data_IF_637457350611
#
_entry.id   IF_637457350611
#
_cell.length_a   1.000
_cell.length_b   1.000
_cell.length_c   1.000
_cell.angle_alpha   90.00
_cell.angle_beta   90.00
_cell.angle_gamma   90.00
#
_symmetry.space_group_name_H-M   'P 1'
#
loop_
_entity.id
_entity.type
_entity.pdbx_description
1 polymer ?
#
# COMPACT_ATOMS: atom_id res chain seq x y z
N UNK A 1 -15.48 -62.63 -19.89
CA UNK A 1 -15.55 -62.07 -21.51
C UNK A 1 -14.54 -60.95 -21.35
N UNK A 2 -12.98 -61.65 -21.48
CA UNK A 2 -12.15 -61.04 -22.49
C UNK A 2 -11.84 -59.69 -22.44
N UNK A 3 -11.17 -58.96 -22.67
CA UNK A 3 -9.36 -59.45 -23.15
C UNK A 3 -8.92 -58.30 -22.85
N UNK A 4 -7.66 -59.12 -22.28
CA UNK A 4 -6.15 -58.30 -22.08
C UNK A 4 -5.64 -57.69 -22.75
N UNK A 5 -4.85 -56.41 -22.52
CA UNK A 5 -3.52 -56.60 -23.03
C UNK A 5 -2.54 -56.03 -21.98
N UNK A 6 -1.18 -56.70 -22.06
CA UNK A 6 0.11 -56.89 -21.01
C UNK A 6 1.44 -55.68 -22.06
N UNK A 7 1.99 -55.21 -21.68
CA UNK A 7 3.33 -54.61 -22.34
C UNK A 7 4.01 -53.94 -20.79
N UNK A 8 5.03 -54.42 -20.67
CA UNK A 8 6.47 -54.56 -19.53
C UNK A 8 7.90 -53.40 -20.42
N UNK A 9 8.37 -53.14 -19.66
CA UNK A 9 9.39 -51.95 -19.95
C UNK A 9 9.79 -50.65 -19.19
N UNK A 10 11.26 -51.40 -18.76
CA UNK A 10 11.59 -50.86 -17.71
C UNK A 10 12.20 -49.24 -18.44
N UNK A 11 12.68 -48.39 -17.01
CA UNK A 11 13.72 -47.75 -16.67
C UNK A 11 13.71 -46.01 -15.63
N UNK A 12 14.18 -46.56 -15.24
CA UNK A 12 14.78 -45.64 -14.14
C UNK A 12 14.36 -43.89 -14.37
N UNK A 13 14.02 -43.56 -12.90
CA UNK A 13 14.45 -42.02 -12.93
C UNK A 13 13.41 -41.45 -11.49
N UNK A 14 14.31 -41.06 -10.54
CA UNK A 14 14.11 -40.01 -9.79
C UNK A 14 12.65 -40.10 -8.82
N UNK A 15 12.79 -40.76 -8.08
CA UNK A 15 11.65 -40.59 -6.32
C UNK A 15 12.07 -38.82 -6.36
N UNK A 16 11.25 -37.77 -6.86
CA UNK A 16 11.59 -36.78 -6.28
C UNK A 16 9.76 -36.89 -5.50
N UNK A 17 9.80 -37.43 -4.15
CA UNK A 17 8.91 -37.09 -3.26
C UNK A 17 8.76 -36.00 -3.28
N UNK A 18 7.85 -35.50 -4.08
CA UNK A 18 6.80 -33.60 -3.49
C UNK A 18 6.15 -33.80 -2.60
N UNK A 19 6.46 -33.50 -1.52
CA UNK A 19 5.75 -33.18 -0.18
C UNK A 19 4.70 -32.42 -0.80
N UNK A 20 3.36 -32.85 -0.72
CA UNK A 20 2.44 -31.79 -0.84
C UNK A 20 1.78 -30.53 0.32
N UNK A 21 2.49 -29.91 -0.18
CA UNK A 21 2.14 -28.58 0.71
C UNK A 21 0.46 -28.60 0.80
N UNK A 22 0.16 -28.49 2.05
CA UNK A 22 -1.04 -28.88 2.46
C UNK A 22 -2.12 -27.46 2.04
N UNK A 23 -3.45 -27.59 1.41
CA UNK A 23 -4.29 -26.65 0.40
C UNK A 23 -4.98 -25.77 1.51
N UNK A 24 -4.47 -24.93 1.58
CA UNK A 24 -5.38 -23.63 2.79
C UNK A 24 -7.20 -23.58 2.47
N UNK A 25 -7.71 -24.74 2.35
CA UNK A 25 -8.92 -25.14 2.66
C UNK A 25 -9.92 -24.19 4.10
N UNK A 26 -9.41 -23.70 5.20
CA UNK A 26 -9.57 -22.75 5.56
C UNK A 26 -10.43 -21.13 4.77
N UNK A 27 -9.49 -20.69 4.18
CA UNK A 27 -9.88 -19.37 3.61
C UNK A 27 -11.24 -19.33 2.49
N UNK A 28 -11.23 -20.95 1.94
CA UNK A 28 -12.47 -21.02 0.95
C UNK A 28 -13.58 -20.46 1.84
N UNK A 29 -13.78 -21.37 3.22
CA UNK A 29 -15.10 -21.71 4.11
C UNK A 29 -15.37 -20.28 4.33
N UNK A 30 -14.18 -19.54 4.85
CA UNK A 30 -14.97 -18.06 5.48
C UNK A 30 -15.53 -17.62 4.29
N UNK A 31 -14.90 -17.07 3.12
CA UNK A 31 -15.57 -16.55 1.91
C UNK A 31 -16.92 -17.19 1.42
N UNK A 32 -17.11 -18.54 2.26
CA UNK A 32 -18.58 -19.34 1.67
C UNK A 32 -19.50 -18.43 2.73
N UNK A 33 -19.40 -18.74 3.83
CA UNK A 33 -20.07 -17.83 5.16
C UNK A 33 -20.50 -16.29 4.75
N UNK A 34 -19.61 -15.48 4.51
CA UNK A 34 -20.35 -14.12 3.43
C UNK A 34 -20.66 -14.26 2.19
N UNK A 35 -20.61 -15.17 1.30
CA UNK A 35 -22.01 -15.33 0.38
C UNK A 35 -23.31 -15.92 1.01
N UNK A 36 -23.52 -16.40 1.92
CA UNK A 36 -24.63 -17.33 2.11
C UNK A 36 -25.59 -15.96 3.14
N UNK A 37 -24.64 -15.33 3.62
CA UNK A 37 -25.83 -14.43 4.99
C UNK A 37 -25.57 -13.28 4.74
N UNK A 38 -24.68 -12.43 3.70
CA UNK A 38 -24.56 -11.29 3.88
C UNK A 38 -25.47 -10.75 2.83
N UNK A 39 -26.88 -10.37 3.56
CA UNK A 39 -27.87 -9.42 2.68
C UNK A 39 -27.29 -8.52 2.14
N UNK A 40 -26.93 -8.37 0.94
CA UNK A 40 -26.66 -7.35 0.10
C UNK A 40 -26.74 -6.06 0.89
N UNK A 41 -28.57 -5.88 0.87
CA UNK A 41 -29.14 -5.05 1.08
C UNK A 41 -28.75 -4.09 2.78
N UNK A 42 -28.24 -4.89 3.57
CA UNK A 42 -27.73 -4.51 4.92
C UNK A 42 -26.64 -4.21 5.21
N UNK A 43 -25.38 -4.18 4.06
CA UNK A 43 -23.98 -3.65 3.54
C UNK A 43 -24.43 -2.74 3.32
N UNK A 44 -25.56 -2.48 2.27
CA UNK A 44 -25.64 -0.93 1.40
C UNK A 44 -25.83 -0.06 2.25
N UNK A 45 -26.68 -0.77 3.49
CA UNK A 45 -27.38 0.55 4.25
C UNK A 45 -26.38 1.23 5.32
N UNK A 46 -25.73 0.03 6.08
CA UNK A 46 -25.60 0.34 7.12
C UNK A 46 -23.89 0.61 6.57
N UNK A 47 -23.18 -0.30 5.60
CA UNK A 47 -21.36 -0.30 5.65
C UNK A 47 -21.01 -1.57 6.18
N UNK A 48 -21.75 -2.18 6.88
CA UNK A 48 -21.42 -3.86 7.36
C UNK A 48 -22.84 -4.92 7.09
N UNK A 49 -21.85 -6.18 7.45
CA UNK A 49 -22.56 -6.59 7.92
C UNK A 49 -22.53 -7.77 9.09
N UNK A 50 -22.82 -9.01 9.79
CA UNK A 50 -21.98 -10.12 10.61
C UNK A 50 -22.89 -11.33 10.42
N UNK A 51 -21.92 -12.24 10.52
CA UNK A 51 -22.43 -13.59 10.33
C UNK A 51 -21.74 -14.87 11.28
N UNK A 52 -22.20 -15.90 11.69
CA UNK A 52 -21.18 -16.48 12.44
C UNK A 52 -20.21 -17.24 11.89
N UNK A 53 -18.89 -18.08 11.55
CA UNK A 53 -18.62 -18.64 10.65
C UNK A 53 -18.52 -20.22 10.88
N UNK A 54 -18.70 -20.88 9.90
CA UNK A 54 -18.84 -22.46 9.70
C UNK A 54 -18.32 -23.06 9.70
N UNK A 55 -16.53 -22.84 10.33
CA UNK A 55 -15.38 -24.03 10.46
C UNK A 55 -14.43 -22.65 11.33
N UNK A 56 -14.29 -22.27 12.29
CA UNK A 56 -13.66 -22.31 12.57
C UNK A 56 -12.05 -22.64 13.28
N UNK A 57 -11.94 -23.63 12.87
CA UNK A 57 -10.52 -24.86 12.90
C UNK A 57 -9.55 -23.93 12.12
N UNK A 58 -9.94 -23.68 10.87
CA UNK A 58 -9.06 -23.07 9.75
C UNK A 58 -8.50 -21.75 10.63
N UNK A 59 -8.92 -20.99 11.16
CA UNK A 59 -8.70 -19.59 11.30
C UNK A 59 -8.06 -20.01 12.82
N UNK A 60 -8.39 -20.91 13.84
CA UNK A 60 -7.08 -21.30 15.11
C UNK A 60 -6.00 -21.52 14.15
N UNK A 61 -5.72 -22.70 12.93
CA UNK A 61 -4.37 -22.75 12.49
C UNK A 61 -3.50 -21.38 11.92
N UNK A 62 -4.54 -20.47 11.38
CA UNK A 62 -3.78 -19.09 10.87
C UNK A 62 -3.52 -18.24 12.00
N UNK A 63 -3.91 -18.70 13.21
CA UNK A 63 -3.71 -17.66 14.63
C UNK A 63 -2.23 -18.39 15.04
N UNK A 64 -2.14 -19.63 14.81
CA UNK A 64 -0.85 -20.59 15.45
C UNK A 64 0.02 -20.16 14.58
N UNK A 65 -0.06 -20.23 13.46
CA UNK A 65 1.38 -19.85 12.40
C UNK A 65 1.89 -18.33 12.39
N UNK A 66 0.56 -17.44 13.01
CA UNK A 66 1.03 -15.90 12.56
C UNK A 66 1.81 -15.53 13.88
N UNK A 67 2.38 -16.43 15.43
CA UNK A 67 2.78 -15.99 16.46
C UNK A 67 4.52 -16.49 16.23
N UNK A 68 4.79 -17.18 14.63
CA UNK A 68 5.60 -17.44 14.10
C UNK A 68 6.59 -16.30 13.37
N UNK A 69 5.88 -15.33 13.00
CA UNK A 69 6.29 -13.79 12.30
C UNK A 69 6.14 -12.64 13.22
N UNK A 70 7.42 -11.84 12.48
CA UNK A 70 7.59 -10.73 13.25
C UNK A 70 6.73 -9.66 12.54
N UNK A 71 5.83 -8.99 14.07
CA UNK A 71 4.96 -8.01 14.38
C UNK A 71 5.35 -7.18 13.71
N UNK A 72 4.88 -6.36 13.12
CA UNK A 72 5.15 -4.63 12.65
C UNK A 72 3.97 -3.45 13.75
N UNK A 73 5.00 -3.05 14.47
CA UNK A 73 3.97 -1.94 15.68
C UNK A 73 4.15 -0.39 14.43
N UNK A 74 1.88 -0.29 15.13
CA UNK A 74 1.73 1.01 14.69
C UNK A 74 1.34 1.41 16.32
N UNK A 75 1.06 2.77 16.18
CA UNK A 75 0.24 3.54 17.59
C UNK A 75 -0.90 2.58 18.36
N UNK A 76 -1.86 2.08 17.30
CA UNK A 76 -3.15 1.46 17.53
C UNK A 76 -3.02 0.28 17.30
N UNK A 77 -2.33 -0.57 16.52
CA UNK A 77 -2.36 -2.10 16.59
C UNK A 77 -1.01 -2.88 16.08
N UNK A 78 -0.90 -3.74 16.50
CA UNK A 78 0.43 -4.94 16.02
C UNK A 78 -0.28 -5.35 14.89
N UNK A 79 0.71 -5.57 13.82
CA UNK A 79 -0.08 -6.25 12.58
C UNK A 79 0.91 -7.88 11.91
N UNK A 80 0.57 -8.18 11.64
CA UNK A 80 1.62 -9.77 11.41
C UNK A 80 0.69 -10.03 9.81
N UNK A 81 1.63 -9.78 8.74
CA UNK A 81 1.09 -10.49 7.87
C UNK A 81 1.32 -11.65 7.17
N UNK A 82 0.43 -13.20 7.33
CA UNK A 82 1.06 -14.16 7.06
C UNK A 82 2.02 -14.53 5.72
N UNK A 83 3.05 -14.49 5.48
CA UNK A 83 3.99 -15.08 4.44
C UNK A 83 3.87 -16.35 3.77
N UNK A 84 3.48 -16.11 2.64
CA UNK A 84 2.96 -17.79 1.69
C UNK A 84 1.21 -17.31 1.30
N UNK A 85 0.81 -16.66 2.53
CA UNK A 85 -0.89 -16.15 1.86
C UNK A 85 -0.85 -15.56 1.05
N UNK A 86 -0.46 -15.81 0.02
CA UNK A 86 -1.35 -14.92 -0.94
C UNK A 86 -2.95 -15.69 -1.36
N UNK A 87 -3.73 -14.77 -1.28
CA UNK A 87 -4.92 -14.93 -1.94
C UNK A 87 -5.04 -15.24 -3.42
N UNK A 88 -4.63 -16.64 -3.47
CA UNK A 88 -4.37 -16.53 -4.94
C UNK A 88 -6.09 -16.70 -5.59
N UNK A 89 -6.57 -16.42 -6.51
CA UNK A 89 -8.05 -16.39 -6.95
C UNK A 89 -8.12 -18.10 -7.67
N UNK A 90 -6.53 -18.26 -8.26
CA UNK A 90 -6.36 -19.49 -8.65
C UNK A 90 -7.11 -20.73 -7.37
N UNK A 91 -6.53 -20.55 -6.32
CA UNK A 91 -7.05 -21.14 -5.21
C UNK A 91 -8.35 -21.45 -4.95
N UNK A 92 -9.59 -20.45 -5.53
CA UNK A 92 -10.82 -20.66 -5.86
C UNK A 92 -10.95 -21.81 -7.34
N UNK A 93 -9.87 -21.50 -7.99
CA UNK A 93 -9.92 -22.25 -9.35
C UNK A 93 -8.97 -23.61 -9.56
N UNK A 94 -7.74 -24.32 -8.99
CA UNK A 94 -7.04 -24.86 -9.21
C UNK A 94 -7.18 -26.50 -8.56
N UNK A 95 -7.79 -26.33 -7.19
CA UNK A 95 -7.91 -27.96 -6.81
C UNK A 95 -9.58 -28.32 -6.44
N UNK A 96 -10.25 -28.33 -8.08
CA UNK A 96 -11.29 -28.86 -7.51
C UNK A 96 -11.35 -30.29 -7.02
N UNK A 97 -11.45 -30.44 -6.11
CA UNK A 97 -11.69 -31.97 -5.46
C UNK A 97 -13.02 -32.55 -6.05
N UNK A 98 -12.89 -33.82 -6.46
CA UNK A 98 -14.10 -34.76 -7.42
C UNK A 98 -15.35 -34.38 -6.31
N UNK A 99 -15.55 -33.74 -5.39
CA UNK A 99 -16.54 -33.56 -4.90
C UNK A 99 -17.24 -32.18 -4.98
N UNK A 100 -18.78 -32.63 -6.31
CA UNK A 100 -19.48 -31.45 -6.89
C UNK A 100 -20.23 -30.56 -6.09
N UNK A 101 -20.21 -30.93 -4.47
CA UNK A 101 -20.45 -29.72 -3.74
C UNK A 101 -19.60 -28.72 -3.44
N UNK A 102 -18.13 -29.07 -3.54
CA UNK A 102 -17.35 -27.68 -3.27
C UNK A 102 -17.79 -27.13 -4.34
N UNK A 103 -17.27 -27.02 -5.31
CA UNK A 103 -17.19 -26.45 -6.65
C UNK A 103 -18.55 -25.58 -6.67
N UNK A 104 -20.26 -26.15 -6.38
CA UNK A 104 -21.02 -25.16 -6.08
C UNK A 104 -21.02 -24.15 -5.33
N UNK A 105 -20.34 -24.72 -4.38
CA UNK A 105 -20.27 -23.60 -3.20
C UNK A 105 -19.43 -22.26 -4.05
N UNK A 106 -18.14 -22.51 -4.11
CA UNK A 106 -17.13 -21.49 -4.94
C UNK A 106 -17.11 -20.74 -5.72
N UNK A 107 -18.35 -21.89 -6.84
CA UNK A 107 -18.72 -20.95 -8.11
C UNK A 107 -20.27 -20.07 -7.44
N UNK A 108 -20.73 -19.76 -6.29
CA UNK A 108 -21.57 -18.99 -5.44
C UNK A 108 -21.10 -17.89 -5.12
N UNK A 109 -19.83 -18.15 -4.49
CA UNK A 109 -18.61 -17.12 -3.76
C UNK A 109 -18.13 -16.30 -5.28
N UNK A 110 -17.80 -16.87 -6.11
CA UNK A 110 -17.24 -16.15 -7.12
C UNK A 110 -18.35 -15.09 -7.76
N UNK A 111 -19.54 -15.98 -8.42
CA UNK A 111 -20.73 -14.95 -8.91
C UNK A 111 -21.35 -13.70 -7.95
N UNK A 112 -21.25 -13.93 -6.41
CA UNK A 112 -21.28 -12.89 -5.79
C UNK A 112 -20.47 -11.63 -5.71
N UNK A 113 -19.00 -12.08 -5.69
CA UNK A 113 -18.00 -11.35 -5.78
C UNK A 113 -18.14 -10.67 -7.33
N UNK A 114 -18.26 -10.96 -8.42
CA UNK A 114 -18.69 -10.72 -9.51
C UNK A 114 -19.72 -9.57 -10.11
N UNK A 115 -20.68 -10.16 -9.23
CA UNK A 115 -21.93 -8.86 -9.07
C UNK A 115 -21.57 -7.46 -8.15
N UNK A 116 -21.20 -7.79 -7.16
CA UNK A 116 -20.77 -7.07 -6.17
C UNK A 116 -20.04 -5.79 -6.43
N UNK A 117 -18.56 -6.33 -7.24
CA UNK A 117 -17.65 -5.57 -7.82
C UNK A 117 -18.31 -5.28 -9.04
N UNK A 118 -18.74 -5.97 -10.49
CA UNK A 118 -18.79 -5.84 -11.45
C UNK A 118 -17.86 -6.15 -12.60
N UNK A 119 -17.04 -6.97 -11.89
CA UNK A 119 -15.64 -7.19 -12.39
C UNK A 119 -15.59 -8.91 -11.58
N UNK A 120 -14.76 -9.82 -12.68
CA UNK A 120 -14.77 -10.70 -12.75
C UNK A 120 -13.40 -11.18 -11.34
N UNK A 121 -13.75 -12.39 -10.48
CA UNK A 121 -12.70 -12.66 -9.12
C UNK A 121 -11.71 -12.48 -9.77
N UNK A 122 -11.31 -13.18 -10.88
CA UNK A 122 -9.90 -12.84 -11.12
C UNK A 122 -9.16 -11.29 -11.78
N UNK A 123 -10.13 -10.47 -11.59
CA UNK A 123 -9.65 -8.89 -11.45
C UNK A 123 -9.35 -7.92 -10.46
N UNK A 124 -9.81 -9.15 -9.15
CA UNK A 124 -9.75 -8.29 -7.92
C UNK A 124 -8.86 -8.58 -7.49
N UNK A 125 -8.19 -7.61 -6.85
CA UNK A 125 -6.85 -7.52 -6.02
C UNK A 125 -7.67 -8.05 -4.60
N UNK A 126 -6.46 -8.98 -4.14
CA UNK A 126 -7.07 -9.69 -3.19
C UNK A 126 -5.94 -9.46 -1.88
N UNK A 127 -6.11 -8.71 -1.03
CA UNK A 127 -4.94 -8.52 -0.06
C UNK A 127 -5.28 -9.71 1.07
N UNK A 128 -3.82 -10.54 1.13
CA UNK A 128 -4.08 -11.89 1.56
C UNK A 128 -3.81 -11.35 3.48
N UNK A 129 -4.38 -12.47 3.97
CA UNK A 129 -4.71 -12.25 5.64
C UNK A 129 -3.70 -11.58 6.53
N UNK A 130 -4.24 -11.17 7.34
CA UNK A 130 -3.23 -10.50 8.32
C UNK A 130 -3.87 -10.68 9.50
N UNK A 131 -3.25 -10.69 11.09
CA UNK A 131 -3.44 -10.32 11.76
C UNK A 131 -3.41 -9.20 12.69
N UNK A 132 -4.39 -8.94 13.17
CA UNK A 132 -4.32 -7.29 13.81
C UNK A 132 -4.45 -7.32 15.35
N UNK A 133 -3.86 -7.02 16.05
CA UNK A 133 -3.62 -7.25 17.64
C UNK A 133 -4.08 -5.41 18.17
N UNK A 134 -5.41 -4.96 18.28
CA UNK A 134 -5.53 -4.14 18.85
C UNK A 134 -4.95 -3.50 20.01
N UNK A 135 -4.17 -2.07 20.26
CA UNK A 135 -3.08 -2.13 21.40
C UNK A 135 -4.46 -0.31 21.87
N UNK A 136 -4.05 -0.49 23.36
CA UNK A 136 -4.79 0.77 23.74
C UNK A 136 -3.86 1.92 23.73
N UNK A 137 -4.74 3.10 23.44
CA UNK A 137 -3.88 4.38 23.52
C UNK A 137 -3.96 4.82 24.53
N UNK A 138 -3.13 5.39 25.15
CA UNK A 138 -2.95 6.59 26.28
C UNK A 138 -3.09 8.10 25.76
N UNK A 139 -4.53 8.34 26.95
CA UNK A 139 -5.41 9.40 26.60
C UNK A 139 -4.56 10.92 26.08
N UNK A 140 -3.23 11.01 26.47
CA UNK A 140 -2.31 11.53 26.40
C UNK A 140 -1.62 11.58 24.51
N UNK A 141 -2.00 10.16 23.91
CA UNK A 141 -1.81 10.17 22.71
C UNK A 141 -2.59 10.24 21.99
N UNK A 142 -3.98 9.85 22.51
CA UNK A 142 -5.36 9.92 21.56
C UNK A 142 -5.59 12.03 20.82
N UNK A 143 -4.86 11.86 19.78
CA UNK A 143 -5.27 13.04 19.27
C UNK A 143 -6.82 13.49 19.10
N UNK A 144 -7.24 14.70 18.77
CA UNK A 144 -8.17 15.36 18.75
C UNK A 144 -9.59 14.54 17.81
N UNK A 145 -10.89 15.08 17.93
CA UNK A 145 -11.68 15.22 17.23
C UNK A 145 -11.86 13.98 15.59
N UNK A 146 -10.60 14.21 15.18
CA UNK A 146 -10.68 13.53 13.80
C UNK A 146 -9.55 12.13 13.65
N UNK A 147 -9.91 11.64 14.75
CA UNK A 147 -9.41 10.34 14.75
C UNK A 147 -10.33 8.94 14.01
N UNK A 148 -10.91 9.50 12.58
CA UNK A 148 -11.57 8.73 12.10
C UNK A 148 -10.89 8.16 11.13
N UNK A 149 -10.46 6.63 10.46
CA UNK A 149 -10.48 6.23 9.44
C UNK A 149 -11.28 5.70 8.91
N UNK A 150 -10.92 5.23 7.50
CA UNK A 150 -11.53 4.44 6.53
C UNK A 150 -11.03 2.80 6.64
N UNK A 151 -12.22 1.91 6.94
CA UNK A 151 -11.92 0.06 7.06
C UNK A 151 -11.09 -0.58 6.17
N UNK A 152 -10.78 0.38 5.17
CA UNK A 152 -9.73 -0.01 4.33
C UNK A 152 -8.72 1.21 4.04
N UNK A 153 -7.35 0.56 3.70
CA UNK A 153 -6.13 2.28 4.16
C UNK A 153 -6.53 2.87 2.94
N UNK A 154 -7.09 2.25 1.66
CA UNK A 154 -7.66 3.26 0.47
C UNK A 154 -9.02 3.48 0.67
N UNK A 155 -9.34 4.85 0.93
CA UNK A 155 -10.91 5.27 0.97
C UNK A 155 -11.63 4.94 -0.52
N UNK A 156 -12.14 4.30 -0.93
CA UNK A 156 -13.01 2.92 -1.69
C UNK A 156 -13.79 2.31 -1.49
N UNK A 157 -14.84 2.21 -2.14
CA UNK A 157 -16.26 1.07 -2.19
C UNK A 157 -16.31 0.32 -3.11
N UNK A 158 -15.02 0.04 -3.88
CA UNK A 158 -14.10 -0.74 -4.62
C UNK A 158 -13.80 -1.83 -3.88
N UNK A 159 -13.47 -1.32 -2.32
CA UNK A 159 -12.68 -2.53 -1.45
C UNK A 159 -13.71 -2.68 -0.64
N UNK A 160 -13.59 -4.56 0.28
CA UNK A 160 -14.11 -4.89 1.49
C UNK A 160 -13.64 -5.26 2.69
N UNK A 161 -13.27 -5.28 3.70
CA UNK A 161 -12.24 -5.62 4.79
C UNK A 161 -13.09 -6.27 5.33
N UNK A 162 -12.71 -7.94 5.95
CA UNK A 162 -13.23 -8.66 6.74
C UNK A 162 -12.16 -9.34 8.14
N UNK A 163 -13.23 -8.75 8.85
CA UNK A 163 -12.95 -9.17 10.40
C UNK A 163 -12.81 -9.69 11.29
N UNK A 164 -12.23 -10.81 11.68
CA UNK A 164 -12.75 -12.14 12.96
C UNK A 164 -11.98 -12.28 14.20
N UNK A 165 -12.93 -11.21 15.00
CA UNK A 165 -12.30 -12.21 16.51
C UNK A 165 -11.95 -13.09 16.65
N UNK A 166 -10.38 -13.44 17.11
CA UNK A 166 -9.80 -14.74 17.19
C UNK A 166 -9.79 -15.05 19.16
N UNK A 167 -9.59 -13.47 19.84
CA UNK A 167 -9.95 -14.18 21.12
C UNK A 167 -11.15 -13.38 21.94
N UNK A 168 -11.89 -14.60 22.62
CA UNK A 168 -13.55 -14.00 22.76
C UNK A 168 -13.90 -13.60 21.58
N UNK A 169 -15.61 -12.43 22.47
CA UNK A 169 -16.36 -11.54 21.77
C UNK A 169 -15.40 -9.98 21.95
N UNK A 170 -15.39 -9.59 20.44
CA UNK A 170 -14.77 -8.44 19.95
C UNK A 170 -15.71 -7.09 20.24
N UNK A 171 -15.66 -6.26 20.82
CA UNK A 171 -16.78 -4.66 21.18
C UNK A 171 -15.79 -4.08 21.37
N UNK A 172 -16.80 -2.59 21.72
CA UNK A 172 -15.82 -1.61 21.85
C UNK A 172 -14.58 -1.48 23.29
N UNK A 173 -15.22 -1.92 24.22
CA UNK A 173 -14.71 -1.81 25.42
C UNK A 173 -12.79 -2.96 25.20
N UNK A 174 -12.83 -3.82 24.81
CA UNK A 174 -11.78 -4.64 24.66
C UNK A 174 -11.32 -4.07 22.54
N UNK A 175 -11.82 -2.98 22.55
CA UNK A 175 -10.33 -2.73 21.33
C UNK A 175 -11.22 -2.82 19.70
N UNK A 176 -12.67 -3.21 19.50
CA UNK A 176 -12.76 -2.98 18.23
C UNK A 176 -13.95 -1.41 17.94
N UNK A 177 -13.29 -1.30 16.78
CA UNK A 177 -13.68 -0.10 16.12
C UNK A 177 -15.40 0.23 16.17
N UNK A 178 -15.96 1.70 16.84
CA UNK A 178 -17.16 2.24 15.93
C UNK A 178 -17.61 2.08 15.03
N UNK A 179 -18.70 2.11 14.37
CA UNK A 179 -19.11 1.96 12.53
C UNK A 179 -20.29 3.26 12.59
N UNK A 180 -18.94 3.78 11.40
CA UNK A 180 -20.40 4.99 10.94
C UNK A 180 -20.93 4.76 9.91
N UNK A 181 -22.53 4.43 10.17
CA UNK A 181 -23.13 4.43 8.82
C UNK A 181 -23.53 4.86 8.00
N UNK A 182 -23.40 4.20 7.10
CA UNK A 182 -24.02 5.05 5.44
C UNK A 182 -22.69 6.05 5.13
N UNK A 183 -21.47 5.95 5.77
CA UNK A 183 -20.55 7.15 5.88
C UNK A 183 -19.47 6.48 4.13
N UNK A 184 -19.92 5.34 4.31
CA UNK A 184 -19.02 4.96 2.72
C UNK A 184 -19.85 5.67 1.32
N UNK A 185 -20.68 6.16 1.74
CA UNK A 185 -21.19 6.92 0.47
C UNK A 185 -20.83 8.50 0.32
N UNK A 186 -19.86 8.92 1.59
CA UNK A 186 -19.27 10.28 1.55
C UNK A 186 -17.74 10.42 0.86
N UNK A 187 -17.92 11.90 0.54
CA UNK A 187 -16.85 12.22 0.33
C UNK A 187 -16.04 12.38 1.88
N UNK A 188 -14.45 12.10 1.77
CA UNK A 188 -13.83 12.91 2.63
C UNK A 188 -14.15 13.51 3.79
N UNK A 189 -14.18 14.84 2.57
CA UNK A 189 -15.01 16.35 2.89
C UNK A 189 -16.58 16.49 3.84
N UNK A 190 -17.60 15.51 2.96
CA UNK A 190 -18.95 15.53 3.52
C UNK A 190 -18.44 14.80 4.57
N UNK A 191 -17.87 14.00 4.85
CA UNK A 191 -18.04 13.23 6.27
C UNK A 191 -17.84 14.28 7.35
N UNK A 192 -16.64 14.85 7.34
CA UNK A 192 -15.92 15.89 8.11
C UNK A 192 -16.61 17.13 8.19
N UNK A 193 -17.59 18.04 7.45
CA UNK A 193 -18.38 18.95 7.21
C UNK A 193 -19.80 18.41 8.28
N UNK A 194 -20.26 16.98 8.75
CA UNK A 194 -21.47 16.82 9.18
C UNK A 194 -21.40 16.69 10.35
N UNK A 195 -22.08 17.99 11.29
CA UNK A 195 -22.11 18.08 12.45
C UNK A 195 -22.44 16.64 13.06
N UNK A 196 -23.19 15.57 12.95
CA UNK A 196 -23.92 14.41 13.34
C UNK A 196 -23.45 13.73 13.50
N UNK A 197 -22.87 12.43 13.75
CA UNK A 197 -22.67 11.67 13.06
C UNK A 197 -23.49 9.96 13.60
N UNK A 198 -23.86 8.88 12.68
CA UNK A 198 -24.49 7.71 13.33
C UNK A 198 -23.33 6.46 13.26
N UNK A 199 -22.78 6.92 14.94
CA UNK A 199 -21.83 6.12 15.24
C UNK A 199 -22.20 4.82 16.07
N UNK A 200 -21.75 3.55 15.22
CA UNK A 200 -22.47 2.36 16.03
C UNK A 200 -21.75 1.15 16.52
N UNK A 201 -21.46 1.14 17.98
CA UNK A 201 -20.53 0.47 18.75
C UNK A 201 -21.44 -0.79 18.58
N UNK A 202 -20.77 -1.73 17.74
CA UNK A 202 -20.91 -3.26 17.06
C UNK A 202 -20.29 -4.36 18.74
N UNK A 203 -21.01 -4.99 19.01
CA UNK A 203 -20.51 -6.44 19.15
C UNK A 203 -20.05 -7.79 17.96
N UNK A 204 -18.94 -8.65 17.94
CA UNK A 204 -18.72 -9.16 17.10
C UNK A 204 -18.30 -10.20 17.82
N UNK A 205 -19.20 -11.62 17.72
CA UNK A 205 -19.00 -13.00 18.73
C UNK A 205 -17.78 -12.99 18.14
N UNK A 206 -17.03 -14.17 19.13
CA UNK A 206 -16.05 -14.84 18.35
C UNK A 206 -15.86 -16.10 17.35
N UNK A 207 -15.00 -15.84 16.09
CA UNK A 207 -15.59 -16.77 15.24
C UNK A 207 -16.80 -16.43 14.42
N UNK A 208 -17.22 -15.07 14.70
CA UNK A 208 -18.25 -14.00 13.66
C UNK A 208 -17.63 -13.52 12.80
N UNK A 209 -17.50 -13.13 11.25
CA UNK A 209 -17.12 -12.80 10.65
C UNK A 209 -18.07 -11.28 9.93
N UNK A 210 -17.05 -10.21 10.28
CA UNK A 210 -17.75 -8.99 10.23
C UNK A 210 -17.15 -8.33 8.61
N UNK A 211 -17.63 -8.48 7.42
CA UNK A 211 -17.51 -7.26 6.40
C UNK A 211 -17.60 -6.19 6.48
N UNK A 212 -16.90 -4.94 6.18
CA UNK A 212 -16.98 -3.93 6.15
C UNK A 212 -16.31 -3.00 5.06
N UNK A 213 -17.37 -2.36 4.22
CA UNK A 213 -17.07 -1.28 3.23
C UNK A 213 -15.65 -0.73 2.90
N UNK A 214 -14.71 -0.73 2.39
CA UNK A 214 -14.06 -0.38 2.20
C UNK A 214 -13.99 1.43 2.83
N UNK A 215 -14.86 2.39 2.26
CA UNK A 215 -14.52 3.88 2.27
C UNK A 215 -15.42 3.68 3.66
N UNK A 216 -16.03 2.49 4.85
CA UNK A 216 -17.16 3.11 5.81
C UNK A 216 -15.48 3.79 6.69
N UNK A 217 -16.18 4.78 6.73
CA UNK A 217 -15.58 5.37 8.42
C UNK A 217 -15.71 4.81 9.52
N UNK A 218 -14.66 4.43 10.44
CA UNK A 218 -14.90 3.66 11.37
C UNK A 218 -13.94 4.94 12.41
N UNK A 219 -14.37 4.76 13.87
CA UNK A 219 -13.69 5.28 15.09
C UNK A 219 -12.61 4.12 15.82
N UNK A 220 -11.20 4.08 15.65
CA UNK A 220 -10.72 3.22 16.55
C UNK A 220 -11.26 3.33 17.69
N UNK A 221 -11.01 2.14 18.67
CA UNK A 221 -11.22 2.09 20.48
C UNK A 221 -10.18 2.77 21.25
N UNK A 222 -10.11 3.44 22.52
CA UNK A 222 -9.25 3.93 22.68
C UNK A 222 -8.74 2.31 23.36
N UNK A 223 -9.30 1.71 23.79
CA UNK A 223 -8.90 0.43 24.10
C UNK A 223 -8.19 -0.64 23.26
N UNK A 224 -7.56 -1.36 24.53
CA UNK A 224 -6.65 -2.46 23.46
C UNK A 224 -7.61 -3.73 23.74
N UNK A 225 -6.68 -5.02 23.88
CA UNK A 225 -6.41 -6.52 23.67
C UNK A 225 -7.33 -7.29 23.07
N UNK A 226 -8.33 -6.60 21.65
CA UNK A 226 -8.98 -7.87 21.01
C UNK A 226 -8.01 -8.02 19.47
N UNK A 227 -7.87 -9.01 19.12
CA UNK A 227 -7.03 -9.91 18.35
C UNK A 227 -8.48 -9.80 16.87
N UNK A 228 -8.04 -9.76 16.23
CA UNK A 228 -9.08 -9.76 15.06
C UNK A 228 -7.86 -10.12 13.98
N UNK A 229 -8.55 -11.37 12.83
CA UNK A 229 -8.11 -12.08 11.96
C UNK A 229 -8.35 -10.62 10.89
N UNK A 230 -7.77 -10.17 9.52
CA UNK A 230 -8.30 -9.64 8.67
C UNK A 230 -7.60 -10.19 7.09
N UNK A 231 -9.20 -10.66 7.01
CA UNK A 231 -8.56 -11.64 5.43
C UNK A 231 -8.68 -11.29 4.24
N UNK A 232 -9.24 -9.99 4.13
CA UNK A 232 -9.14 -9.82 2.88
C UNK A 232 -9.67 -8.14 2.08
N UNK A 233 -8.31 -7.61 1.44
CA UNK A 233 -9.17 -6.27 0.86
C UNK A 233 -9.62 -6.92 -0.54
N UNK A 234 -10.68 -7.25 -0.89
CA UNK A 234 -11.09 -7.39 -2.26
C UNK A 234 -11.69 -6.12 -2.82
N UNK A 235 -10.08 -5.50 -3.74
CA UNK A 235 -10.39 -4.24 -4.48
C UNK A 235 -10.61 -4.52 -5.49
N UNK A 236 -12.10 -3.49 -6.18
CA UNK A 236 -11.90 -3.44 -7.62
C UNK A 236 -11.07 -2.24 -8.36
N UNK A 237 -9.77 -2.19 -7.91
CA UNK A 237 -8.61 -1.90 -8.24
C UNK A 237 -8.04 -2.72 -9.03
N UNK A 238 -8.01 -1.84 -10.59
CA UNK A 238 -7.15 -2.95 -11.78
C UNK A 238 -5.65 -2.94 -10.34
N UNK A 239 -5.40 -4.51 -10.24
CA UNK A 239 -3.63 -4.84 -9.70
C UNK A 239 -3.08 -3.47 -10.51
N UNK A 240 -1.87 -2.87 -9.62
CA UNK A 240 -1.71 -1.69 -10.72
C UNK A 240 -1.12 -2.31 -11.66
N UNK A 241 -1.10 -2.31 -13.10
CA UNK A 241 -1.02 -3.16 -13.70
C UNK A 241 0.47 -2.86 -14.00
N UNK A 242 1.16 -4.30 -14.00
CA UNK A 242 2.18 -4.01 -13.87
C UNK A 242 2.97 -3.65 -15.08
N UNK A 243 3.22 -2.05 -15.60
CA UNK A 243 4.17 -1.51 -16.83
C UNK A 243 5.31 -2.08 -16.79
N UNK A 244 5.01 -3.36 -17.37
CA UNK A 244 6.38 -3.92 -18.00
C UNK A 244 6.81 -3.22 -19.30
N UNK A 245 5.70 -2.86 -20.26
CA UNK A 245 5.72 -2.37 -21.65
C UNK A 245 6.01 -1.18 -21.91
N UNK A 246 6.55 -0.30 -22.65
CA UNK A 246 6.48 0.97 -22.85
C UNK A 246 5.79 1.45 -23.75
N UNK A 247 4.55 0.53 -24.62
CA UNK A 247 3.29 0.88 -24.83
C UNK A 247 2.27 1.29 -24.06
N UNK A 248 2.60 0.80 -23.05
CA UNK A 248 1.74 0.39 -21.54
C UNK A 248 1.81 1.95 -20.81
N UNK A 249 3.14 2.37 -20.69
CA UNK A 249 3.18 3.93 -20.72
C UNK A 249 2.81 5.45 -21.24
N UNK A 250 3.14 5.01 -22.87
CA UNK A 250 3.13 6.39 -23.31
C UNK A 250 1.12 6.09 -23.56
N UNK A 251 0.81 4.87 -23.90
CA UNK A 251 -1.25 4.83 -24.12
C UNK A 251 -1.72 5.63 -22.50
N UNK A 252 -0.97 5.18 -21.48
CA UNK A 252 -1.68 5.79 -19.83
C UNK A 252 -1.10 7.20 -19.85
N UNK A 253 -0.12 7.86 -20.56
CA UNK A 253 0.26 9.05 -20.61
C UNK A 253 -0.95 10.13 -21.55
N UNK A 254 -0.98 9.31 -22.85
CA UNK A 254 -1.81 10.36 -23.82
C UNK A 254 -3.50 10.10 -23.13
N UNK A 255 -3.81 9.28 -22.24
CA UNK A 255 -5.22 9.23 -21.79
C UNK A 255 -5.05 10.37 -20.35
N UNK A 256 -3.88 10.38 -19.54
CA UNK A 256 -4.07 12.05 -18.81
C UNK A 256 -3.14 13.36 -19.15
N UNK A 257 -3.18 13.10 -20.18
CA UNK A 257 -2.29 14.10 -20.00
C UNK A 257 -3.33 15.38 -20.22
N UNK A 258 -4.72 15.74 -20.58
CA UNK A 258 -5.60 16.93 -19.85
C UNK A 258 -5.04 16.79 -18.38
N UNK A 259 -5.11 15.95 -17.23
CA UNK A 259 -5.15 15.64 -16.41
C UNK A 259 -4.12 16.48 -15.75
N UNK A 260 -2.61 16.20 -16.57
CA UNK A 260 -1.15 16.61 -16.31
C UNK A 260 -1.19 17.88 -16.42
N UNK A 261 -2.03 18.50 -17.39
CA UNK A 261 -2.09 19.99 -17.73
C UNK A 261 -2.96 20.91 -16.50
N UNK A 262 -4.16 19.66 -16.43
CA UNK A 262 -5.17 20.60 -15.76
C UNK A 262 -4.69 20.93 -14.13
N UNK A 263 -3.86 19.41 -13.58
CA UNK A 263 -2.98 19.26 -12.52
C UNK A 263 -2.01 20.82 -11.59
N UNK A 264 -1.38 20.62 -12.71
CA UNK A 264 -0.62 22.05 -12.40
C UNK A 264 -0.85 23.11 -12.90
N UNK A 265 -1.92 23.60 -13.99
CA UNK A 265 -2.78 24.53 -13.78
C UNK A 265 -3.59 25.26 -12.24
N UNK A 266 -4.04 24.10 -11.84
CA UNK A 266 -4.43 24.35 -10.49
C UNK A 266 -3.63 25.07 -9.16
N UNK A 267 -2.36 24.74 -9.16
CA UNK A 267 -1.24 25.48 -8.06
C UNK A 267 -0.12 25.10 -8.49
N UNK A 268 0.77 25.83 -9.37
CA UNK A 268 1.74 25.68 -9.70
C UNK A 268 3.18 26.22 -8.59
N UNK A 269 2.82 27.00 -7.50
CA UNK A 269 3.65 27.22 -6.43
C UNK A 269 3.28 26.39 -4.99
N UNK A 270 2.23 26.34 -4.58
CA UNK A 270 2.16 25.94 -3.23
C UNK A 270 2.27 24.83 -2.91
N UNK A 271 1.85 23.95 -4.20
CA UNK A 271 2.83 22.33 -3.66
C UNK A 271 4.54 22.57 -3.25
N UNK A 272 5.03 22.76 -4.00
CA UNK A 272 6.80 22.89 -3.63
C UNK A 272 6.62 23.81 -2.11
N UNK A 273 6.01 24.83 -2.13
CA UNK A 273 6.00 25.94 -0.99
C UNK A 273 5.51 24.73 0.53
N UNK A 274 4.50 24.07 -0.03
CA UNK A 274 3.99 22.81 1.05
C UNK A 274 5.13 22.33 1.51
N UNK A 275 5.95 22.08 1.03
CA UNK A 275 7.21 21.27 1.91
C UNK A 275 7.89 22.26 2.61
N UNK A 276 7.35 21.80 3.75
CA UNK A 276 8.12 22.93 5.05
C UNK A 276 8.38 21.47 5.79
N UNK A 277 9.88 21.38 5.23
CA UNK A 277 10.78 20.22 6.22
C UNK A 277 11.36 21.27 7.99
N UNK A 278 11.03 20.35 8.77
CA UNK A 278 12.31 20.55 9.66
C UNK A 278 13.37 21.26 9.39
N UNK A 279 13.44 22.11 10.93
CA UNK A 279 15.43 22.67 10.77
C UNK A 279 15.86 21.30 10.44
N UNK A 280 16.98 21.13 10.38
CA UNK A 280 17.80 20.08 9.81
C UNK A 280 17.61 18.70 9.18
N UNK A 281 15.85 18.66 8.86
CA UNK A 281 15.43 17.65 7.55
C UNK A 281 15.64 17.40 6.63
N UNK A 282 16.31 16.83 5.79
CA UNK A 282 16.81 16.58 4.31
C UNK A 282 15.32 16.84 4.13
N UNK A 283 15.39 17.83 2.88
CA UNK A 283 14.28 18.06 2.17
C UNK A 283 13.62 16.60 0.97
N UNK A 284 14.73 15.70 0.49
CA UNK A 284 14.10 14.99 -0.35
C UNK A 284 13.63 13.95 0.82
N UNK A 285 13.77 13.88 1.70
CA UNK A 285 13.38 13.02 2.95
C UNK A 285 11.94 12.86 3.10
N UNK A 286 11.91 14.47 3.65
CA UNK A 286 10.43 15.33 3.77
C UNK A 286 9.16 15.12 2.83
N UNK A 287 10.01 15.16 1.48
CA UNK A 287 9.28 14.80 0.44
C UNK A 287 9.04 13.41 0.13
N UNK A 288 9.51 12.44 0.21
CA UNK A 288 9.07 11.32 0.06
C UNK A 288 7.92 10.71 1.12
N UNK A 289 8.01 11.44 2.01
CA UNK A 289 6.96 10.57 3.17
C UNK A 289 6.04 11.92 3.24
N UNK A 290 5.33 12.77 2.31
CA UNK A 290 4.43 14.10 2.37
C UNK A 290 3.47 12.82 1.71
N UNK A 291 2.59 13.31 2.32
CA UNK A 291 0.98 13.13 1.49
C UNK A 291 0.10 14.12 1.18
N UNK A 292 -0.65 14.55 -0.04
CA UNK A 292 -1.31 15.37 -0.41
C UNK A 292 -2.91 14.99 -0.47
N UNK A 293 -3.66 16.52 -0.66
CA UNK A 293 -4.81 16.26 -0.86
C UNK A 293 -5.65 15.77 -2.55
N UNK A 294 -4.50 16.01 -3.36
CA UNK A 294 -4.79 15.50 -4.74
C UNK A 294 -4.16 14.05 -4.52
N UNK A 295 -4.93 13.19 -5.16
CA UNK A 295 -4.40 12.01 -5.85
C UNK A 295 -2.50 11.58 -6.20
N UNK A 296 -2.33 12.92 -7.05
CA UNK A 296 -1.17 13.10 -7.41
C UNK A 296 0.27 13.85 -6.46
N UNK A 297 -0.31 14.48 -6.18
CA UNK A 297 0.89 15.39 -4.74
C UNK A 297 1.67 14.10 -4.50
N UNK A 298 0.73 12.92 -3.98
CA UNK A 298 1.63 12.04 -3.08
C UNK A 298 3.08 11.76 -4.31
N UNK A 299 2.27 11.50 -5.66
CA UNK A 299 4.15 10.34 -6.98
C UNK A 299 4.52 12.26 -7.26
N UNK A 300 4.22 13.44 -7.03
CA UNK A 300 5.27 14.46 -7.23
C UNK A 300 5.78 14.68 -6.41
N UNK A 301 5.64 14.88 -5.22
CA UNK A 301 6.69 14.75 -3.95
C UNK A 301 7.99 13.34 -4.18
N UNK A 302 7.20 12.30 -4.19
CA UNK A 302 7.76 11.13 -4.51
C UNK A 302 8.95 11.65 -5.58
N UNK A 303 8.69 12.07 -6.61
CA UNK A 303 9.31 11.68 -7.68
C UNK A 303 10.32 13.16 -7.42
N UNK A 304 10.08 14.25 -6.38
CA UNK A 304 10.59 15.52 -6.32
C UNK A 304 11.79 14.89 -5.10
N UNK A 305 11.57 14.11 -3.74
CA UNK A 305 12.72 13.45 -3.34
C UNK A 305 13.33 12.72 -3.82
N UNK A 306 12.85 11.56 -5.05
CA UNK A 306 13.97 10.26 -5.32
C UNK A 306 14.55 11.10 -6.50
N UNK A 307 14.75 12.50 -7.39
CA UNK A 307 15.48 12.97 -8.10
C UNK A 307 16.63 13.36 -8.03
N UNK A 308 16.69 13.75 -6.61
CA UNK A 308 18.18 14.06 -5.97
C UNK A 308 18.36 12.84 -5.01
N UNK A 309 18.77 11.96 -5.64
CA UNK A 309 19.22 11.08 -4.57
C UNK A 309 19.51 9.92 -5.67
N UNK A 310 20.72 9.59 -5.48
CA UNK A 310 21.41 8.35 -6.28
C UNK A 310 21.48 6.80 -5.41
N UNK A 311 20.76 6.11 -5.48
CA UNK A 311 20.77 4.89 -5.23
C UNK A 311 22.02 4.29 -5.81
N UNK A 312 23.00 3.47 -4.43
CA UNK A 312 23.86 2.31 -5.13
C UNK A 312 23.24 1.37 -6.20
N UNK A 313 24.19 1.03 -7.34
CA UNK A 313 23.66 -0.37 -8.38
C UNK A 313 23.80 -1.33 -7.81
N UNK A 314 23.80 -1.83 -6.53
CA UNK A 314 23.75 -3.15 -5.68
C UNK A 314 22.87 -3.33 -4.80
N UNK A 315 21.83 -4.44 -4.71
CA UNK A 315 20.64 -4.65 -4.10
C UNK A 315 21.25 -4.65 -2.40
N UNK A 316 22.63 -5.56 -1.71
CA UNK A 316 22.83 -5.35 -0.52
C UNK A 316 23.20 -3.50 -0.07
N UNK A 317 23.77 -3.06 -1.11
CA UNK A 317 24.17 -1.11 -0.52
C UNK A 317 23.09 -0.38 -0.27
N UNK A 318 21.69 -0.84 -1.05
CA UNK A 318 20.85 0.36 -0.74
C UNK A 318 20.20 -0.13 0.70
N UNK A 319 20.04 -0.94 0.95
CA UNK A 319 19.60 -1.15 2.28
C UNK A 319 20.65 -0.27 3.68
N UNK A 320 21.71 -0.28 3.45
CA UNK A 320 23.09 0.73 3.89
C UNK A 320 22.77 1.75 3.51
N UNK A 321 23.10 2.43 1.92
CA UNK A 321 22.33 3.47 1.74
C UNK A 321 21.31 4.18 2.63
N UNK A 322 20.41 3.58 2.36
CA UNK A 322 18.99 4.13 2.89
C UNK A 322 19.39 4.79 4.60
N UNK A 323 20.08 3.62 5.26
CA UNK A 323 20.10 4.04 6.73
C UNK A 323 21.66 4.71 7.00
N UNK A 324 22.35 4.81 6.10
CA UNK A 324 23.26 5.86 6.56
C UNK A 324 22.26 7.72 5.82
N UNK A 325 21.37 7.55 4.73
CA UNK A 325 20.74 8.68 4.86
C UNK A 325 19.70 9.10 6.02
N UNK A 326 19.45 7.86 7.09
CA UNK A 326 18.86 7.90 7.70
C UNK A 326 17.42 8.06 7.85
N UNK A 327 17.18 6.72 6.46
CA UNK A 327 16.03 6.55 5.84
C UNK A 327 15.96 5.30 6.16
N UNK A 328 14.27 4.79 6.59
CA UNK A 328 13.87 3.62 6.88
C UNK A 328 13.72 3.02 5.96
N UNK A 329 14.60 1.23 5.82
CA UNK A 329 14.88 0.64 4.64
C UNK A 329 13.65 -0.30 4.15
N UNK A 330 12.37 0.80 4.14
CA UNK A 330 11.26 0.40 3.69
C UNK A 330 11.11 -0.05 2.07
N UNK A 331 10.10 -1.28 2.09
CA UNK A 331 9.69 -1.33 0.41
C UNK A 331 9.27 -0.28 -0.73
N UNK A 332 8.34 0.86 0.11
CA UNK A 332 8.12 2.01 0.25
C UNK A 332 8.93 2.73 -0.68
N UNK A 333 10.17 3.12 0.30
CA UNK A 333 11.25 4.15 -0.02
C UNK A 333 11.77 3.43 -1.30
N UNK A 334 12.28 2.07 -1.33
CA UNK A 334 13.45 1.73 -2.36
C UNK A 334 12.04 1.82 -3.78
N UNK A 335 11.31 1.54 -3.82
CA UNK A 335 10.17 1.46 -4.86
C UNK A 335 10.20 3.06 -5.35
N UNK A 336 10.16 4.04 -4.71
CA UNK A 336 9.52 5.73 -5.23
C UNK A 336 11.20 5.70 -5.39
N UNK A 337 12.16 5.53 -4.95
CA UNK A 337 13.60 6.12 -5.59
C UNK A 337 14.01 4.42 -6.46
N UNK A 338 13.70 3.91 -6.94
CA UNK A 338 13.51 2.69 -8.24
C UNK A 338 12.62 3.38 -9.17
N UNK A 339 11.98 4.04 -9.35
CA UNK A 339 10.95 5.19 -10.16
C UNK A 339 11.06 5.71 -10.72
N UNK A 340 11.83 6.90 -9.77
CA UNK A 340 12.49 8.27 -9.62
C UNK A 340 13.66 7.92 -10.60
N UNK A 341 14.69 6.85 -10.58
CA UNK A 341 15.82 6.80 -11.27
C UNK A 341 15.66 6.25 -12.77
N UNK A 342 14.50 5.61 -12.67
CA UNK A 342 13.87 5.08 -14.08
C UNK A 342 13.56 6.35 -14.79
N UNK A 343 12.57 7.03 -14.07
CA UNK A 343 12.35 8.26 -14.77
C UNK A 343 13.04 9.35 -15.23
N UNK A 344 14.56 9.40 -14.17
CA UNK A 344 15.83 10.33 -14.72
C UNK A 344 15.90 9.95 -15.96
N UNK A 345 16.91 8.69 -16.05
CA UNK A 345 17.28 8.19 -17.13
C UNK A 345 15.86 8.33 -18.49
N UNK A 346 14.98 7.98 -18.56
CA UNK A 346 14.02 8.44 -19.70
C UNK A 346 14.21 9.89 -20.03
N UNK A 347 14.09 11.27 -18.77
CA UNK A 347 14.57 12.71 -18.91
C UNK A 347 15.66 12.83 -19.98
N UNK A 348 16.70 12.10 -18.84
CA UNK A 348 17.98 12.25 -19.66
C UNK A 348 18.01 11.43 -21.21
N UNK A 349 17.45 10.22 -21.63
CA UNK A 349 17.45 10.00 -22.84
C UNK A 349 16.87 10.62 -23.65
N UNK A 350 15.55 11.34 -23.50
CA UNK A 350 14.43 12.36 -24.19
C UNK A 350 15.26 13.37 -24.53
N UNK A 351 16.21 14.31 -23.69
CA UNK A 351 16.69 15.28 -23.80
C UNK A 351 16.03 15.85 -23.52
N UNK A 352 14.96 16.07 -22.62
CA UNK A 352 13.30 17.22 -21.97
C UNK A 352 13.47 17.24 -21.03
N UNK A 353 13.88 18.46 -20.24
CA UNK A 353 13.70 18.99 -18.53
C UNK A 353 12.05 18.56 -18.64
N UNK A 354 11.62 17.78 -17.39
CA UNK A 354 10.36 17.97 -16.96
C UNK A 354 9.50 16.74 -17.77
N UNK A 355 9.84 16.57 -18.95
CA UNK A 355 9.25 15.57 -19.30
C UNK A 355 9.03 14.01 -18.13
N UNK A 356 9.75 14.27 -16.63
CA UNK A 356 9.17 13.87 -15.47
C UNK A 356 8.09 13.87 -15.09
N UNK A 357 7.44 15.15 -15.15
CA UNK A 357 6.45 15.89 -14.52
C UNK A 357 4.95 15.14 -15.54
N UNK A 358 5.28 15.03 -17.25
CA UNK A 358 4.56 14.53 -17.75
C UNK A 358 4.36 13.34 -17.50
N UNK A 359 5.30 12.27 -16.68
CA UNK A 359 4.92 10.80 -16.31
C UNK A 359 4.85 10.83 -14.82
N UNK A 360 3.86 11.61 -14.42
CA UNK A 360 3.60 11.38 -12.61
C UNK A 360 2.52 9.98 -12.80
N UNK A 361 1.45 10.07 -13.65
CA UNK A 361 0.23 9.17 -13.91
C UNK A 361 0.92 7.83 -13.60
N UNK A 362 2.10 7.18 -14.54
CA UNK A 362 2.94 6.23 -14.46
C UNK A 362 4.05 6.35 -13.13
N UNK A 363 4.30 6.74 -12.77
CA UNK A 363 5.33 7.00 -11.44
C UNK A 363 5.19 5.99 -10.53
N UNK A 364 4.24 5.36 -10.14
CA UNK A 364 4.15 4.55 -8.99
C UNK A 364 4.44 2.96 -9.74
N UNK A 365 4.33 3.25 -10.91
CA UNK A 365 4.45 1.81 -11.89
C UNK A 365 5.88 1.58 -12.43
N UNK A 366 6.45 2.74 -12.58
CA UNK A 366 7.68 2.21 -13.29
C UNK A 366 8.67 1.17 -12.42
N UNK A 367 9.13 1.40 -10.63
CA UNK A 367 9.68 0.25 -10.55
C UNK A 367 9.96 -0.91 -11.29
N UNK A 368 8.94 -1.19 -12.34
CA UNK A 368 8.92 -2.93 -12.80
C UNK A 368 8.65 -2.76 -13.94
N UNK A 369 9.84 -1.42 -15.08
CA UNK A 369 10.17 -1.10 -16.63
C UNK A 369 11.04 -2.23 -16.47
N UNK A 370 11.53 -3.17 -17.34
CA UNK A 370 12.81 -3.57 -17.72
C UNK A 370 13.48 -2.31 -18.43
N UNK A 371 14.64 -2.52 -18.62
CA UNK A 371 15.74 -1.40 -19.23
C UNK A 371 15.78 -1.30 -20.53
N UNK A 372 14.99 -2.77 -21.84
CA UNK A 372 15.21 -2.87 -22.79
C UNK A 372 13.16 -1.92 -23.02
N UNK A 373 12.89 -1.81 -22.06
CA UNK A 373 10.82 -1.24 -22.25
C UNK A 373 11.72 0.32 -22.33
N UNK A 374 12.46 0.68 -20.99
CA UNK A 374 13.05 1.91 -21.25
C UNK A 374 13.65 2.44 -21.89
N UNK A 375 14.13 2.08 -22.87
CA UNK A 375 14.48 2.54 -23.90
C UNK A 375 13.78 2.54 -25.15
N UNK A 376 12.87 1.65 -25.25
CA UNK A 376 11.42 1.72 -26.22
C UNK A 376 10.39 2.88 -25.68
N UNK A 377 10.38 3.49 -24.52
CA UNK A 377 9.55 4.63 -24.09
C UNK A 377 10.44 5.23 -24.30
N UNK A 378 11.67 5.65 -24.24
CA UNK A 378 12.26 7.25 -24.85
C UNK A 378 11.72 7.43 -26.11
N UNK A 379 12.14 6.46 -26.87
CA UNK A 379 11.67 6.00 -28.33
C UNK A 379 10.68 6.75 -28.55
N UNK A 380 9.12 6.21 -28.26
CA UNK A 380 7.64 6.52 -28.28
C UNK A 380 7.39 7.79 -27.72
N UNK A 381 8.01 8.67 -26.65
CA UNK A 381 7.91 9.98 -26.18
C UNK A 381 8.78 10.34 -27.12
N UNK A 382 10.00 10.48 -27.58
CA UNK A 382 10.81 11.63 -28.45
C UNK A 382 9.76 11.35 -30.01
N UNK A 383 9.28 10.81 -30.26
CA UNK A 383 8.16 10.49 -31.42
C UNK A 383 6.60 11.46 -31.26
N UNK A 384 6.30 12.24 -29.69
CA UNK A 384 5.06 12.52 -29.50
C UNK A 384 5.14 13.91 -29.53
N UNK A 385 5.39 14.82 -29.90
CA UNK A 385 4.81 16.00 -30.26
C UNK A 385 4.08 16.91 -29.65
N UNK A 386 3.47 16.13 -28.66
CA UNK A 386 1.96 16.29 -28.03
C UNK A 386 2.73 16.59 -26.53
N UNK A 387 3.37 15.25 -25.75
CA UNK A 387 4.24 15.29 -25.04
C UNK A 387 5.23 16.33 -24.85
N UNK A 388 6.03 16.44 -26.03
CA UNK A 388 7.13 17.30 -25.30
C UNK A 388 6.71 18.36 -25.85
N UNK A 389 5.60 19.23 -25.55
CA UNK A 389 5.02 20.41 -25.42
C UNK A 389 4.65 20.37 -24.56
N UNK A 390 4.01 19.86 -23.81
CA UNK A 390 3.37 19.67 -22.27
C UNK A 390 4.97 19.63 -21.26
N UNK A 391 5.96 18.84 -21.73
CA UNK A 391 6.87 18.94 -20.88
C UNK A 391 7.49 19.74 -21.01
N UNK A 392 7.85 20.71 -22.42
CA UNK A 392 8.56 21.97 -22.38
C UNK A 392 7.82 22.99 -21.27
N UNK A 393 6.98 23.31 -21.69
CA UNK A 393 6.05 24.29 -20.94
C UNK A 393 5.80 24.05 -19.48
N UNK A 394 6.02 22.72 -18.55
CA UNK A 394 6.02 22.53 -17.27
C UNK A 394 7.41 22.70 -16.85
N UNK A 395 9.03 22.06 -17.88
CA UNK A 395 10.24 22.28 -17.59
C UNK A 395 10.66 23.33 -16.66
N UNK A 396 10.33 24.85 -16.44
CA UNK A 396 10.45 25.87 -15.33
C UNK A 396 10.17 25.84 -14.49
N UNK A 397 9.24 24.95 -14.07
CA UNK A 397 8.84 24.27 -12.42
C UNK A 397 9.98 23.71 -11.43
N UNK A 398 10.47 22.43 -12.75
CA UNK A 398 11.84 21.81 -11.86
C UNK A 398 13.01 22.92 -12.17
N UNK A 399 13.05 23.79 -12.84
CA UNK A 399 14.23 24.54 -13.86
C UNK A 399 14.51 25.75 -13.12
N UNK A 400 13.73 26.46 -12.71
CA UNK A 400 13.60 28.31 -12.74
C UNK A 400 14.04 28.28 -11.59
N UNK A 401 14.47 29.70 -11.58
CA UNK A 401 15.07 30.24 -10.32
C UNK A 401 14.35 30.50 -9.22
N UNK A 402 13.11 30.33 -9.41
CA UNK A 402 11.77 30.07 -8.87
C UNK A 402 10.90 28.89 -8.51
N UNK A 403 11.64 27.88 -9.37
CA UNK A 403 11.36 26.27 -9.11
C UNK A 403 11.82 25.69 -8.01
N UNK A 404 11.39 23.91 -7.97
CA UNK A 404 12.19 23.13 -7.04
C UNK A 404 13.46 23.00 -7.24
N UNK A 405 14.32 23.04 -8.24
CA UNK A 405 15.53 23.06 -7.63
C UNK A 405 16.28 24.29 -7.26
N UNK A 406 16.16 25.44 -7.88
CA UNK A 406 16.34 26.83 -7.01
C UNK A 406 16.04 26.87 -5.44
N UNK A 407 14.87 26.46 -5.35
CA UNK A 407 14.51 26.38 -3.86
C UNK A 407 15.04 24.66 -3.02
N UNK A 408 15.34 24.03 -3.60
CA UNK A 408 15.96 22.84 -3.49
C UNK A 408 17.74 23.50 -3.02
N UNK A 409 17.84 23.97 -3.59
CA UNK A 409 19.32 24.09 -3.89
C UNK A 409 19.77 25.70 -2.70
N UNK A 410 18.93 26.00 -2.57
CA UNK A 410 18.71 26.93 -1.37
C UNK A 410 18.86 26.50 0.17
N UNK A 411 17.63 25.57 -0.27
CA UNK A 411 17.66 24.72 1.55
C UNK A 411 18.66 23.55 2.14
N UNK A 412 19.13 23.07 0.62
CA UNK A 412 20.07 22.03 0.90
C UNK A 412 21.51 22.74 1.22
N UNK A 413 21.49 24.48 0.40
CA UNK A 413 22.64 24.71 0.60
C UNK A 413 22.49 25.32 2.37
N UNK A 414 21.49 25.67 2.78
CA UNK A 414 21.79 25.87 4.43
C UNK A 414 21.77 24.28 5.13
N UNK A 415 21.65 23.79 4.95
CA UNK A 415 21.67 22.49 5.53
C UNK A 415 23.53 22.36 5.55
N UNK A 416 24.12 22.41 4.74
CA UNK A 416 25.22 22.17 5.04
C UNK A 416 26.00 23.18 5.47
N UNK A 417 25.71 24.71 5.45
CA UNK A 417 26.31 25.95 6.73
C UNK A 417 25.74 25.53 8.07
N UNK A 418 24.30 25.14 8.37
CA UNK A 418 24.49 24.62 10.16
C UNK A 418 24.79 23.23 10.22
N UNK A 419 25.50 22.08 9.42
CA UNK A 419 26.66 21.15 9.82
C UNK A 419 27.81 21.34 9.73
N UNK A 420 28.46 21.99 9.11
CA UNK A 420 30.05 22.46 9.19
C UNK A 420 30.04 23.67 10.41
N UNK A 421 28.75 24.71 11.06
CA UNK A 421 28.99 25.40 12.32
C UNK A 421 29.03 24.63 13.31
N UNK A 422 28.10 23.15 13.40
CA UNK A 422 27.83 22.26 14.55
C UNK A 422 29.49 21.56 14.64
N UNK A 423 30.14 20.93 13.48
CA UNK A 423 31.39 20.73 13.44
C UNK A 423 32.77 21.58 13.95
N UNK A 424 32.12 22.60 14.09
CA UNK A 424 33.45 23.93 14.27
C UNK A 424 33.03 23.98 15.80
N UNK A 425 32.01 23.99 16.39
CA UNK A 425 31.31 23.80 17.75
C UNK A 425 31.77 22.94 18.36
N UNK A 426 32.11 21.73 18.13
CA UNK A 426 32.11 20.35 18.55
C UNK A 426 33.47 20.17 19.05
N UNK A 427 34.51 21.03 18.63
CA UNK A 427 35.82 21.17 18.42
C UNK A 427 36.55 21.83 19.28
N UNK A 428 35.52 22.90 19.92
CA UNK A 428 36.32 23.48 21.33
C UNK A 428 35.72 22.90 22.60
N UNK A 429 36.19 22.04 23.03
CA UNK A 429 35.94 21.44 24.03
C UNK A 429 36.89 20.32 24.74
N UNK A 430 38.30 21.00 25.07
CA UNK A 430 39.07 20.21 26.56
C UNK A 430 40.15 21.37 26.85
N UNK A 431 40.04 22.15 27.74
CA UNK A 431 41.41 22.62 28.57
C UNK A 431 42.46 21.57 28.84
N UNK A 432 43.53 21.04 28.49
CA UNK A 432 44.67 20.52 28.93
C UNK A 432 44.40 20.71 30.89
N UNK A 433 44.17 19.11 31.51
CA UNK A 433 44.69 19.74 32.77
C UNK A 433 46.20 19.54 32.81
N UNK A 434 47.01 20.27 33.16
CA UNK A 434 47.89 19.96 33.93
C UNK A 434 47.95 18.96 34.80
N UNK A 435 49.28 17.91 34.97
CA UNK A 435 49.32 17.05 35.79
C UNK A 435 49.94 17.74 37.18
N UNK A 436 49.49 17.43 38.52
CA UNK A 436 49.83 17.63 39.51
C UNK A 436 50.89 16.87 39.98
N UNK A 437 52.29 17.75 40.27
CA UNK A 437 53.14 16.45 40.24
C UNK A 437 53.22 16.09 42.21
N UNK A 438 53.75 15.16 42.67
CA UNK A 438 54.05 14.84 43.50
C UNK A 438 55.03 14.90 44.01
N UNK A 439 55.79 15.40 45.01
CA UNK A 439 56.24 15.20 46.10
C UNK A 439 56.20 15.37 47.39
#
# INVERSE_FOLDING_TARGET
>A
MLVTWYVDGVHKGADFVVELCMENTAEINIIEDFVRKSAHEEMERDGYTRFPLSNPTGVMEMEQDCEKFEKITAPSFHYCKLPGAEFLTSDLEVRSTQNSRDLAKVEKVRRHLETRFGKKVEELIMQGPSIVECVAVPESDQKSLLDFMTAHPIHTRDAISFFIPLTGNADWDNGLFAICTGSHHQSLEQFYRQPERYIHRIVVEQYWVLPVEGATFVQPSPNGACRLLDILSAMAGRKPQRIIQAKDIFDCMLRQLNNVSKYFEKDHTQLVLRIDPKPDQDIRLAALFMSGEDPWDRSFYRLLGSRGMVIPKTYGMVSKFLRNQGLEASTFVREALRSGQILLRIEEGVGVPGISLCLLPVFPKLQHLPRDEEAKAIQLLKGSSMILRLAARLSPLLVGRHGYQAWYNYHIGSLKISFQALELEGSHTTPASDPIRCT
#
